data_IF_161273546553
#
_entry.id   IF_161273546553
#
_cell.length_a   1.000
_cell.length_b   1.000
_cell.length_c   1.000
_cell.angle_alpha   90.00
_cell.angle_beta   90.00
_cell.angle_gamma   90.00
#
_symmetry.space_group_name_H-M   'P 1'
#
loop_
_entity.id
_entity.type
_entity.pdbx_description
1 polymer ?
#
# COMPACT_ATOMS: atom_id res chain seq x y z
N UNK A 1 -14.77 -3.36 26.05
CA UNK A 1 -13.63 -2.07 26.22
C UNK A 1 -13.83 -0.71 25.83
N UNK A 2 -14.32 -0.61 24.52
CA UNK A 2 -14.98 0.89 24.55
C UNK A 2 -15.84 1.71 25.90
N UNK A 3 -16.54 1.30 25.89
CA UNK A 3 -17.39 1.66 27.27
C UNK A 3 -16.45 1.82 28.35
N UNK A 4 -15.19 1.11 28.91
CA UNK A 4 -14.21 1.10 29.86
C UNK A 4 -13.64 2.39 29.20
N UNK A 5 -12.96 3.12 28.72
CA UNK A 5 -12.44 3.65 27.70
C UNK A 5 -13.00 5.26 27.87
N UNK A 6 -14.46 4.81 27.25
CA UNK A 6 -15.56 6.01 27.60
C UNK A 6 -15.15 6.87 28.75
N UNK A 7 -15.42 5.86 30.31
CA UNK A 7 -15.35 5.98 31.52
C UNK A 7 -13.85 7.06 32.16
N UNK A 8 -12.76 5.73 31.51
CA UNK A 8 -11.57 6.27 32.03
C UNK A 8 -11.77 8.37 31.31
N UNK A 9 -12.13 8.16 30.19
CA UNK A 9 -11.86 9.78 29.35
C UNK A 9 -12.40 10.44 30.58
N UNK A 10 -13.41 10.33 30.79
CA UNK A 10 -13.64 11.35 31.98
C UNK A 10 -13.32 11.42 33.38
N UNK A 11 -12.50 10.35 33.73
CA UNK A 11 -11.11 10.81 34.96
C UNK A 11 -10.21 11.49 34.65
N UNK A 12 -9.80 10.71 32.98
CA UNK A 12 -8.41 11.57 32.41
C UNK A 12 -8.42 11.60 30.94
N UNK A 13 -8.80 12.92 31.06
CA UNK A 13 -9.54 12.86 29.18
C UNK A 13 -7.82 13.16 28.45
N UNK A 14 -7.04 13.38 28.80
CA UNK A 14 -5.76 13.20 28.18
C UNK A 14 -4.70 12.11 28.26
N UNK A 15 -5.36 11.23 28.57
CA UNK A 15 -4.46 9.86 28.50
C UNK A 15 -5.00 9.14 26.79
N UNK A 16 -5.48 8.96 26.25
CA UNK A 16 -5.64 8.84 24.87
C UNK A 16 -4.92 9.64 24.00
N UNK A 17 -4.57 10.80 24.43
CA UNK A 17 -3.31 11.93 23.71
C UNK A 17 -2.23 11.50 23.83
N UNK A 18 -1.64 11.76 25.49
CA UNK A 18 -0.72 11.35 25.30
C UNK A 18 0.35 10.02 25.46
N UNK A 19 -1.22 8.50 25.49
CA UNK A 19 -1.14 7.05 24.84
C UNK A 19 -0.38 7.12 23.09
N UNK A 20 -1.17 7.93 22.40
CA UNK A 20 -1.39 8.21 20.80
C UNK A 20 0.46 8.33 20.77
N UNK A 21 0.38 9.67 21.54
CA UNK A 21 1.96 10.37 21.40
C UNK A 21 3.17 9.16 21.84
N UNK A 22 3.23 8.92 22.74
CA UNK A 22 4.06 7.72 23.19
C UNK A 22 4.17 6.43 22.68
N UNK A 23 2.93 6.06 21.82
CA UNK A 23 3.00 4.88 21.25
C UNK A 23 3.71 5.25 19.94
N UNK A 24 3.58 6.45 18.92
CA UNK A 24 4.00 7.24 18.13
C UNK A 24 5.55 7.29 17.94
N UNK A 25 6.07 7.82 19.18
CA UNK A 25 7.73 7.82 19.64
C UNK A 25 8.09 6.78 19.60
N UNK A 26 7.62 5.40 20.57
CA UNK A 26 8.75 4.03 20.25
C UNK A 26 8.38 3.43 19.27
N UNK A 27 6.93 3.77 18.79
CA UNK A 27 6.67 3.11 16.80
C UNK A 27 8.04 3.66 15.93
N UNK A 28 7.98 4.85 15.86
CA UNK A 28 9.00 5.63 15.47
C UNK A 28 10.42 4.98 15.71
N UNK A 29 11.04 5.22 16.86
CA UNK A 29 11.98 4.19 17.23
C UNK A 29 12.43 3.06 16.87
N UNK A 30 11.71 1.87 17.37
CA UNK A 30 11.43 1.10 16.78
C UNK A 30 11.92 0.82 15.27
N UNK A 31 11.32 1.16 14.42
CA UNK A 31 11.37 1.00 12.91
C UNK A 31 12.57 1.85 12.19
N UNK A 32 13.19 2.94 13.29
CA UNK A 32 14.44 3.47 12.37
C UNK A 32 15.43 2.36 12.48
N UNK A 33 15.92 1.71 13.77
CA UNK A 33 16.26 1.02 14.29
C UNK A 33 17.27 1.28 15.05
N UNK A 34 17.65 2.89 14.86
CA UNK A 34 18.53 3.67 15.56
C UNK A 34 18.44 5.23 15.08
N UNK A 35 17.79 6.09 15.87
CA UNK A 35 17.03 7.47 15.23
C UNK A 35 17.33 8.46 16.39
N UNK A 36 18.02 9.70 16.05
CA UNK A 36 18.35 11.13 16.42
C UNK A 36 17.42 11.59 16.59
N UNK A 37 17.55 12.18 17.63
CA UNK A 37 16.09 12.98 18.71
C UNK A 37 15.74 14.27 17.50
N UNK A 38 16.50 15.02 17.12
CA UNK A 38 16.00 16.19 16.19
C UNK A 38 15.30 15.42 14.33
N UNK A 39 15.45 14.56 14.23
CA UNK A 39 15.36 13.71 12.88
C UNK A 39 13.72 13.05 13.89
N UNK A 40 14.17 12.36 14.82
CA UNK A 40 12.57 11.83 15.15
C UNK A 40 11.57 12.91 16.00
N UNK A 41 11.84 14.15 16.38
CA UNK A 41 11.36 15.36 16.43
C UNK A 41 10.53 15.83 15.16
N UNK A 42 11.25 15.89 14.06
CA UNK A 42 10.61 16.57 12.85
C UNK A 42 9.26 15.68 12.08
N UNK A 43 9.83 14.04 12.29
CA UNK A 43 9.11 13.10 11.61
C UNK A 43 7.59 13.62 12.34
N UNK A 44 7.78 13.27 13.65
CA UNK A 44 6.45 13.21 14.71
C UNK A 44 5.78 14.52 14.99
N UNK A 45 6.54 15.83 14.18
CA UNK A 45 6.22 16.73 13.91
C UNK A 45 6.06 17.76 15.79
N UNK A 46 6.74 17.18 16.11
CA UNK A 46 7.01 17.53 17.75
C UNK A 46 7.79 18.57 17.73
N UNK A 47 8.67 19.21 19.03
CA UNK A 47 9.26 20.22 19.51
C UNK A 47 10.37 19.64 20.14
N UNK A 48 11.72 19.38 19.82
CA UNK A 48 12.74 18.88 20.44
C UNK A 48 12.42 18.88 22.32
N UNK A 49 12.69 19.69 22.73
CA UNK A 49 12.36 19.82 24.37
C UNK A 49 10.93 18.63 24.78
N UNK A 50 9.55 19.13 23.78
CA UNK A 50 8.28 18.13 23.85
C UNK A 50 9.15 16.22 24.37
N UNK A 51 9.57 16.32 23.09
CA UNK A 51 10.18 15.30 22.39
C UNK A 51 11.15 14.68 23.88
N UNK A 52 12.02 15.11 23.90
CA UNK A 52 13.03 14.77 25.18
C UNK A 52 12.68 14.20 26.44
N UNK A 53 10.81 15.02 26.63
CA UNK A 53 10.55 14.71 28.30
C UNK A 53 9.79 13.57 28.23
N UNK A 54 8.89 13.22 26.61
CA UNK A 54 8.65 11.89 26.49
C UNK A 54 9.68 10.85 26.53
N UNK A 55 10.94 10.99 25.90
CA UNK A 55 12.22 10.01 25.75
C UNK A 55 12.43 9.79 27.10
N UNK A 56 12.41 10.45 27.76
CA UNK A 56 13.36 10.44 29.32
C UNK A 56 12.04 10.03 29.58
N UNK A 57 11.40 9.81 29.77
CA UNK A 57 10.38 9.25 30.46
C UNK A 57 10.10 7.30 30.15
N UNK A 58 10.08 7.22 28.90
CA UNK A 58 10.08 5.76 28.14
C UNK A 58 11.33 5.17 28.33
N UNK A 59 12.27 5.93 28.43
CA UNK A 59 13.89 5.64 29.40
C UNK A 59 13.75 5.09 30.49
N UNK A 60 13.37 5.55 31.45
CA UNK A 60 12.89 5.46 32.73
C UNK A 60 11.78 4.22 32.96
N UNK A 61 11.35 3.69 32.12
CA UNK A 61 10.23 3.23 32.27
C UNK A 61 10.94 1.29 31.43
N UNK A 62 11.81 2.17 31.23
CA UNK A 62 13.16 1.14 30.02
C UNK A 62 12.45 0.57 29.25
N UNK A 63 11.30 0.88 28.43
CA UNK A 63 11.45 0.85 27.09
C UNK A 63 12.29 1.76 25.70
N UNK A 64 12.98 2.44 26.36
CA UNK A 64 13.57 2.81 25.60
C UNK A 64 15.14 3.24 25.64
N UNK A 65 15.95 2.71 24.56
CA UNK A 65 17.54 2.73 25.23
C UNK A 65 18.15 4.27 24.82
N UNK A 66 18.81 5.20 25.22
CA UNK A 66 19.29 6.31 24.70
C UNK A 66 20.66 6.38 24.33
N UNK A 67 21.84 6.16 24.07
CA UNK A 67 23.25 6.66 23.69
C UNK A 67 23.53 7.83 22.81
N UNK A 68 24.96 8.37 22.72
CA UNK A 68 25.50 8.95 22.30
C UNK A 68 25.22 9.05 20.67
N UNK A 69 25.11 7.97 19.93
CA UNK A 69 24.60 7.66 18.49
C UNK A 69 22.82 8.06 18.53
N UNK A 70 22.15 7.99 19.21
CA UNK A 70 20.88 8.28 18.95
C UNK A 70 20.36 7.14 20.19
N UNK A 71 18.79 6.80 19.32
CA UNK A 71 18.12 6.35 20.85
C UNK A 71 17.46 5.09 20.17
N UNK A 72 17.23 3.82 20.93
CA UNK A 72 16.90 2.40 20.28
C UNK A 72 15.67 2.18 21.08
N UNK A 73 14.65 0.74 20.49
CA UNK A 73 14.05 0.35 21.49
C UNK A 73 14.20 -0.62 21.92
N UNK A 74 13.99 -0.87 23.23
CA UNK A 74 14.60 -2.14 24.01
C UNK A 74 13.31 -3.30 23.65
N UNK A 75 13.92 -4.15 24.20
CA UNK A 75 12.87 -6.04 23.56
C UNK A 75 11.34 -5.97 24.46
N UNK A 76 11.60 -4.58 25.85
CA UNK A 76 10.19 -4.49 26.75
C UNK A 76 9.46 -3.74 25.48
N UNK A 77 10.19 -2.44 24.84
CA UNK A 77 9.41 -1.63 24.48
C UNK A 77 8.44 -2.18 22.79
N UNK A 78 9.58 -3.07 22.29
CA UNK A 78 9.09 -4.07 20.87
C UNK A 78 7.58 -5.06 21.35
N UNK A 79 7.92 -5.33 22.85
CA UNK A 79 6.80 -6.32 22.93
C UNK A 79 5.31 -5.97 23.72
N UNK A 80 6.14 -4.63 23.95
CA UNK A 80 4.46 -3.96 24.30
C UNK A 80 3.77 -3.40 23.35
N UNK A 81 4.74 -2.75 21.86
CA UNK A 81 4.01 -1.95 20.74
C UNK A 81 3.22 -3.32 20.41
N UNK A 82 3.74 -4.50 20.10
CA UNK A 82 3.00 -5.77 19.35
C UNK A 82 1.53 -6.23 20.35
N UNK A 83 1.53 -5.78 21.41
CA UNK A 83 0.39 -5.81 22.67
C UNK A 83 -0.26 -4.74 22.40
N UNK A 84 0.12 -3.66 22.15
CA UNK A 84 -0.55 -2.15 22.13
C UNK A 84 -1.13 -2.25 20.60
N UNK A 85 -0.56 -3.22 19.63
CA UNK A 85 -1.06 -3.04 18.41
C UNK A 85 -2.89 -2.67 17.86
N UNK A 86 -3.12 -4.69 18.27
CA UNK A 86 -4.63 -4.49 18.46
C UNK A 86 -5.91 -3.77 19.12
N UNK A 87 -5.03 -3.00 20.44
CA UNK A 87 -5.66 -2.18 21.25
C UNK A 87 -5.85 -0.52 20.30
N UNK A 88 -4.72 0.10 19.86
CA UNK A 88 -4.16 0.85 19.33
C UNK A 88 -5.37 1.32 17.93
N UNK A 89 -5.12 0.12 17.11
CA UNK A 89 -6.83 -0.03 16.30
C UNK A 89 -7.87 -0.18 17.00
N UNK A 90 -8.41 -0.07 18.05
CA UNK A 90 -9.87 -0.20 18.77
C UNK A 90 -9.59 1.28 19.05
N UNK A 91 -9.00 1.89 19.78
CA UNK A 91 -8.90 2.95 20.40
C UNK A 91 -8.93 4.14 19.61
N UNK A 92 -7.99 4.74 18.48
CA UNK A 92 -7.77 5.65 17.78
C UNK A 92 -8.83 5.75 16.32
N UNK A 93 -10.02 4.65 16.73
CA UNK A 93 -10.93 4.79 15.57
C UNK A 93 -10.82 3.48 13.98
N UNK A 94 -9.39 2.86 14.05
CA UNK A 94 -9.20 2.39 12.94
C UNK A 94 -9.80 1.61 12.48
N UNK A 95 -10.63 0.38 13.65
CA UNK A 95 -11.62 -0.23 12.95
C UNK A 95 -12.77 0.29 12.62
N UNK A 96 -13.32 1.13 13.11
CA UNK A 96 -14.75 2.36 12.08
C UNK A 96 -14.18 2.77 10.82
N UNK A 97 -13.10 2.99 11.22
CA UNK A 97 -12.54 3.43 9.33
C UNK A 97 -12.66 2.76 8.71
N UNK A 98 -12.01 1.23 8.92
CA UNK A 98 -12.08 -0.31 8.40
C UNK A 98 -13.38 -0.69 7.93
N UNK A 99 -14.04 -0.44 8.38
CA UNK A 99 -15.74 -1.00 8.64
C UNK A 99 -16.61 0.37 7.69
N UNK A 100 -16.46 1.53 7.97
CA UNK A 100 -17.11 2.73 6.86
C UNK A 100 -16.63 2.46 5.57
N UNK A 101 -15.37 2.48 5.01
CA UNK A 101 -14.98 2.25 3.88
C UNK A 101 -15.15 0.58 3.35
N UNK A 102 -14.77 -0.47 4.42
CA UNK A 102 -15.39 -1.53 3.75
C UNK A 102 -16.93 -2.20 3.42
N UNK A 103 -17.53 -1.44 4.15
CA UNK A 103 -18.72 -1.40 3.80
C UNK A 103 -19.85 -0.35 2.76
N UNK A 104 -19.11 0.40 2.64
CA UNK A 104 -19.25 1.62 1.64
C UNK A 104 -19.28 1.23 0.23
N UNK A 105 -17.93 0.77 -0.07
CA UNK A 105 -17.24 0.08 -0.92
C UNK A 105 -17.79 -1.27 -1.66
N UNK A 106 -17.92 -2.05 -0.59
CA UNK A 106 -18.09 -3.39 -0.90
C UNK A 106 -17.03 -4.63 -0.85
N UNK A 107 -15.72 -3.91 0.04
CA UNK A 107 -14.72 -4.71 0.30
C UNK A 107 -15.19 -6.00 0.89
N UNK A 108 -14.14 -7.22 1.05
CA UNK A 108 -14.07 -8.24 1.77
C UNK A 108 -13.36 -7.90 2.86
N UNK A 109 -12.63 -6.85 2.74
CA UNK A 109 -11.65 -6.48 3.67
C UNK A 109 -10.70 -5.37 3.60
N UNK A 110 -10.45 -4.48 4.70
CA UNK A 110 -9.94 -2.97 4.87
C UNK A 110 -9.00 -3.23 5.83
N UNK A 111 -7.47 -2.67 5.82
CA UNK A 111 -6.85 -2.46 7.06
C UNK A 111 -6.20 -1.54 6.59
N UNK A 112 -6.32 -0.93 7.66
CA UNK A 112 -5.50 0.44 7.92
C UNK A 112 -4.43 0.89 8.68
N UNK A 113 -3.13 0.93 8.08
CA UNK A 113 -2.13 1.42 9.03
C UNK A 113 -1.63 2.56 9.44
N UNK A 114 -0.87 2.70 11.26
CA UNK A 114 -1.28 4.44 11.59
C UNK A 114 -0.23 5.26 10.78
N UNK A 115 -1.10 6.55 10.76
CA UNK A 115 -0.19 7.74 10.45
C UNK A 115 0.19 7.50 8.45
N UNK A 116 0.55 8.49 7.87
CA UNK A 116 0.80 8.64 6.25
C UNK A 116 1.86 8.67 5.76
N UNK A 117 1.91 7.75 4.80
CA UNK A 117 3.36 7.42 3.54
C UNK A 117 3.75 8.08 2.85
N UNK A 118 2.89 9.35 2.77
CA UNK A 118 3.30 10.19 1.87
C UNK A 118 4.62 10.84 2.64
N UNK A 119 4.63 11.24 3.53
CA UNK A 119 5.74 12.00 4.53
C UNK A 119 6.41 11.14 5.67
N UNK A 120 5.94 9.77 5.91
CA UNK A 120 6.42 8.78 6.68
C UNK A 120 7.07 7.33 6.01
N UNK A 121 8.34 7.40 5.43
CA UNK A 121 8.77 6.15 4.83
C UNK A 121 8.67 5.09 5.81
N UNK A 122 8.63 5.19 7.18
CA UNK A 122 8.14 4.41 8.01
C UNK A 122 6.63 3.40 8.08
N UNK A 123 5.48 4.37 7.50
CA UNK A 123 4.30 3.98 7.65
C UNK A 123 4.16 3.23 6.31
N UNK A 124 4.64 4.10 4.77
CA UNK A 124 4.83 2.83 3.53
C UNK A 124 5.78 1.53 3.70
N UNK A 125 6.85 0.92 5.19
CA UNK A 125 7.06 0.47 5.34
C UNK A 125 6.09 -0.98 5.57
N UNK A 126 5.41 0.02 6.78
CA UNK A 126 3.95 -0.75 7.93
C UNK A 126 3.22 -1.38 6.59
N UNK A 127 2.79 -0.47 5.65
CA UNK A 127 1.80 -0.48 4.64
C UNK A 127 2.53 -1.98 3.95
N UNK A 128 3.74 -1.85 3.71
CA UNK A 128 4.14 -3.20 2.79
C UNK A 128 4.13 -4.20 3.72
N UNK A 129 4.30 -4.34 5.25
CA UNK A 129 4.27 -5.42 5.89
C UNK A 129 2.49 -6.08 5.84
N UNK A 130 1.74 -5.00 6.24
CA UNK A 130 0.04 -4.87 5.87
C UNK A 130 -0.15 -5.74 4.50
N UNK A 131 0.49 -5.23 3.62
CA UNK A 131 0.31 -5.98 1.99
C UNK A 131 0.56 -7.80 2.05
N UNK A 132 1.77 -7.62 2.68
CA UNK A 132 2.89 -9.12 2.43
C UNK A 132 1.33 -10.02 3.41
N UNK A 133 1.27 -9.80 4.29
CA UNK A 133 0.36 -10.32 5.70
C UNK A 133 -0.85 -11.01 5.21
N UNK A 134 -1.69 -10.10 3.85
CA UNK A 134 -2.68 -10.29 3.18
C UNK A 134 -2.08 -10.91 2.58
N UNK A 135 -0.98 -10.26 1.40
CA UNK A 135 -0.90 -11.85 0.24
C UNK A 135 -0.45 -13.23 0.88
N UNK A 136 0.33 -13.25 1.78
CA UNK A 136 0.28 -14.45 2.56
C UNK A 136 -0.42 -15.35 3.15
N UNK A 137 -1.80 -15.33 3.24
CA UNK A 137 -3.04 -15.17 4.11
C UNK A 137 -3.46 -15.90 3.09
N UNK A 138 -4.03 -14.98 1.88
CA UNK A 138 -4.78 -15.59 0.79
C UNK A 138 -3.77 -16.87 -0.46
N UNK A 139 -2.55 -16.72 -0.22
CA UNK A 139 -2.00 -17.69 -1.21
C UNK A 139 -2.09 -19.28 -0.87
N UNK A 140 -2.30 -19.51 -1.79
CA UNK A 140 -2.63 -21.12 -1.66
C UNK A 140 -1.33 -22.06 -2.94
N UNK A 141 -0.78 -23.17 -2.68
CA UNK A 141 0.19 -23.77 -3.26
C UNK A 141 -0.56 -23.86 -5.10
N UNK A 142 0.72 -23.89 -5.74
CA UNK A 142 0.34 -23.45 -7.23
C UNK A 142 -0.15 -22.32 -7.80
N UNK A 143 -0.31 -20.93 -7.37
CA UNK A 143 -0.92 -20.34 -7.44
C UNK A 143 -0.01 -19.15 -8.50
N UNK A 144 -0.57 -18.30 -9.24
CA UNK A 144 -0.14 -17.23 -9.90
C UNK A 144 -0.80 -16.13 -9.46
N UNK A 145 0.82 -15.21 -8.87
CA UNK A 145 0.26 -13.83 -8.29
C UNK A 145 1.09 -12.82 -9.37
N UNK A 146 -0.21 -12.30 -10.00
CA UNK A 146 0.49 -10.95 -10.90
C UNK A 146 0.77 -9.26 -10.04
N UNK A 147 1.83 -9.02 -10.24
CA UNK A 147 2.17 -7.66 -9.53
C UNK A 147 2.29 -6.81 -10.51
N UNK A 148 1.40 -5.17 -9.69
CA UNK A 148 2.43 -4.13 -10.43
C UNK A 148 3.65 -3.76 -9.81
N UNK A 149 3.93 -2.93 -11.02
CA UNK A 149 5.41 -1.96 -10.65
C UNK A 149 4.97 -0.77 -9.07
N UNK A 150 5.74 0.57 -8.70
CA UNK A 150 5.76 0.61 -7.63
C UNK A 150 6.41 0.92 -6.63
N UNK A 151 6.94 1.81 -5.78
CA UNK A 151 7.26 1.86 -4.78
C UNK A 151 6.34 1.15 -3.42
N UNK A 152 5.28 1.12 -3.14
CA UNK A 152 4.28 0.64 -2.11
C UNK A 152 4.79 -0.89 -2.29
N UNK A 153 4.37 -1.27 -3.56
CA UNK A 153 4.18 -3.04 -3.90
C UNK A 153 5.59 -3.25 -3.45
N UNK A 154 6.89 -2.49 -4.01
CA UNK A 154 8.48 -2.72 -3.60
C UNK A 154 8.28 -3.03 -2.00
N UNK A 155 7.48 -2.09 -1.51
CA UNK A 155 7.53 -2.48 0.26
C UNK A 155 6.90 -4.14 0.19
N UNK A 156 5.76 -4.00 0.07
CA UNK A 156 5.34 -5.55 0.03
C UNK A 156 6.31 -7.01 -0.02
N UNK A 157 6.74 -6.82 -1.64
CA UNK A 157 7.09 -7.42 -1.72
C UNK A 157 8.78 -7.86 -0.62
N UNK A 158 9.64 -6.31 -0.40
CA UNK A 158 10.55 -6.41 0.94
C UNK A 158 10.08 -7.12 2.36
N UNK A 159 9.10 -7.25 2.42
CA UNK A 159 8.42 -7.93 3.44
C UNK A 159 7.83 -9.56 3.67
N UNK A 160 8.00 -9.76 2.17
CA UNK A 160 7.77 -11.25 1.73
C UNK A 160 9.02 -12.17 2.48
N UNK A 161 8.41 -12.82 3.62
CA UNK A 161 8.95 -14.11 4.16
C UNK A 161 9.25 -15.70 3.54
N UNK A 162 10.08 -16.35 3.76
CA UNK A 162 10.03 -18.18 2.63
C UNK A 162 8.98 -18.67 3.57
N UNK A 163 8.73 -19.64 2.87
CA UNK A 163 7.31 -20.74 2.99
C UNK A 163 7.41 -22.21 2.27
N UNK A 164 7.90 -22.95 2.91
CA UNK A 164 7.89 -24.32 2.18
C UNK A 164 6.26 -24.40 1.21
N UNK A 165 5.17 -23.77 1.76
CA UNK A 165 4.31 -24.27 0.73
C UNK A 165 3.80 -23.05 -0.60
N UNK A 166 4.75 -22.02 -0.44
CA UNK A 166 4.81 -21.07 -1.42
C UNK A 166 6.07 -21.72 -2.65
N UNK A 167 6.73 -22.47 -3.02
CA UNK A 167 7.67 -22.82 -4.15
C UNK A 167 7.05 -23.05 -5.25
N UNK A 168 5.91 -23.83 -4.70
CA UNK A 168 5.37 -23.99 -6.31
C UNK A 168 4.69 -22.84 -6.63
N UNK A 169 4.21 -21.53 -6.29
CA UNK A 169 4.02 -20.79 -7.24
C UNK A 169 4.66 -19.62 -7.63
N UNK A 170 4.06 -18.84 -8.59
CA UNK A 170 4.45 -17.95 -9.02
C UNK A 170 4.06 -16.87 -9.69
N UNK A 171 5.41 -15.95 -9.62
CA UNK A 171 4.84 -14.44 -9.14
C UNK A 171 5.23 -13.93 -10.48
N UNK A 172 4.22 -13.14 -11.35
CA UNK A 172 4.00 -12.60 -13.03
C UNK A 172 4.07 -11.52 -12.82
N UNK A 173 4.79 -10.21 -13.43
CA UNK A 173 4.09 -9.36 -13.92
C UNK A 173 3.29 -8.98 -14.20
N UNK A 174 2.03 -7.80 -13.85
CA UNK A 174 0.53 -7.79 -14.44
C UNK A 174 1.01 -6.98 -16.04
N UNK A 175 1.98 -6.09 -15.91
CA UNK A 175 2.30 -5.22 -16.98
C UNK A 175 3.62 -5.56 -17.74
N UNK A 176 3.65 -5.06 -19.15
CA UNK A 176 5.27 -4.89 -19.50
C UNK A 176 5.76 -3.70 -18.57
N UNK A 177 7.31 -3.36 -18.97
CA UNK A 177 8.08 -2.70 -18.56
C UNK A 177 7.97 -1.26 -18.62
N UNK A 178 8.25 -0.39 -18.21
CA UNK A 178 7.82 0.97 -18.17
C UNK A 178 9.89 1.46 -17.77
N UNK A 179 10.32 2.21 -18.33
CA UNK A 179 11.86 2.60 -19.13
C UNK A 179 11.85 3.62 -17.66
N UNK A 180 11.59 3.16 -16.39
CA UNK A 180 12.24 3.83 -15.28
C UNK A 180 13.25 3.26 -14.45
N UNK A 181 13.21 3.84 -13.25
CA UNK A 181 14.07 2.95 -12.16
C UNK A 181 13.52 1.39 -12.19
N UNK A 182 14.58 0.79 -12.07
CA UNK A 182 15.01 -0.89 -12.85
C UNK A 182 13.79 -1.23 -11.23
N UNK A 183 14.26 -0.55 -9.59
CA UNK A 183 13.62 -0.93 -8.86
C UNK A 183 12.38 -0.91 -8.72
N UNK A 184 11.54 -0.84 -9.15
CA UNK A 184 9.85 -0.34 -9.11
C UNK A 184 9.49 -1.10 -10.24
N UNK A 185 10.16 -1.70 -11.07
CA UNK A 185 9.68 -2.19 -12.59
C UNK A 185 8.52 -3.80 -11.74
N UNK A 186 7.51 -3.82 -12.50
CA UNK A 186 7.05 -5.01 -12.55
C UNK A 186 7.57 -6.26 -12.33
N UNK A 187 8.26 -6.39 -13.08
CA UNK A 187 9.55 -7.32 -13.25
C UNK A 187 10.66 -7.93 -12.25
N UNK A 188 10.62 -6.63 -12.19
CA UNK A 188 11.80 -6.50 -10.76
C UNK A 188 10.80 -7.11 -9.36
N UNK A 189 9.83 -6.19 -9.12
CA UNK A 189 9.38 -6.57 -8.19
C UNK A 189 8.80 -8.46 -7.93
N UNK A 190 7.87 -8.69 -8.79
CA UNK A 190 7.85 -10.12 -9.51
C UNK A 190 9.42 -10.82 -8.75
N UNK A 191 10.05 -11.28 -9.75
CA UNK A 191 11.40 -11.67 -9.21
C UNK A 191 11.93 -11.37 -7.49
N UNK A 192 11.66 -10.37 -7.82
CA UNK A 192 12.15 -9.97 -5.37
C UNK A 192 11.08 -11.02 -4.51
N UNK A 193 9.57 -11.12 -4.99
CA UNK A 193 8.74 -11.73 -4.14
C UNK A 193 8.82 -13.00 -4.43
N UNK A 194 9.53 -14.11 -6.10
CA UNK A 194 10.22 -15.04 -5.85
C UNK A 194 11.24 -15.14 -5.05
N UNK A 195 12.27 -14.62 -4.98
CA UNK A 195 13.45 -14.81 -4.59
C UNK A 195 13.12 -15.00 -2.91
N UNK A 196 12.24 -14.09 -2.25
CA UNK A 196 12.29 -13.58 -1.16
C UNK A 196 11.22 -15.27 -0.45
N UNK A 197 10.13 -15.67 -1.33
CA UNK A 197 9.44 -16.74 -0.96
C UNK A 197 10.22 -17.90 -0.88
N UNK A 198 10.99 -17.93 -2.16
CA UNK A 198 11.43 -19.35 -2.70
C UNK A 198 10.59 -19.84 -3.77
N UNK A 199 9.58 -19.27 -4.36
CA UNK A 199 8.83 -19.51 -5.39
C UNK A 199 8.98 -19.20 -6.74
N UNK A 200 8.72 -19.33 -7.79
CA UNK A 200 8.50 -19.50 -8.92
C UNK A 200 8.23 -17.61 -9.72
N UNK A 201 9.21 -17.55 -10.93
CA UNK A 201 8.91 -16.24 -11.65
C UNK A 201 8.72 -16.42 -13.02
N UNK A 202 7.94 -15.63 -14.11
CA UNK A 202 8.70 -15.66 -15.21
C UNK A 202 8.45 -14.03 -15.54
N UNK A 203 9.38 -13.73 -16.70
CA UNK A 203 9.42 -11.99 -16.40
C UNK A 203 9.05 -11.78 -17.74
N UNK A 204 7.97 -10.33 -18.22
CA UNK A 204 7.98 -10.12 -19.49
C UNK A 204 8.01 -8.49 -20.07
N UNK A 205 9.30 -9.12 -20.88
CA UNK A 205 10.47 -8.66 -21.91
C UNK A 205 10.17 -7.27 -22.76
N UNK A 206 8.76 -6.95 -22.71
CA UNK A 206 7.65 -5.79 -23.84
C UNK A 206 7.67 -4.39 -22.59
N UNK A 207 7.78 -3.32 -23.78
CA UNK A 207 7.27 -2.29 -23.77
C UNK A 207 5.96 -2.21 -22.86
N UNK A 208 5.60 -1.41 -21.73
CA UNK A 208 3.79 -1.43 -21.70
C UNK A 208 3.66 -0.41 -22.28
N UNK A 209 3.75 0.54 -23.07
CA UNK A 209 3.33 1.34 -24.18
C UNK A 209 4.11 0.82 -25.42
N UNK A 210 3.17 0.29 -26.58
CA UNK A 210 3.34 -0.06 -27.68
C UNK A 210 2.34 0.36 -29.00
N UNK A 211 2.86 1.32 -30.01
CA UNK A 211 2.21 1.60 -30.82
C UNK A 211 0.96 -0.09 -31.62
N UNK A 212 -0.50 0.30 -32.41
CA UNK A 212 -0.98 -0.78 -32.85
C UNK A 212 -0.25 -1.90 -33.21
N UNK A 213 0.54 -1.49 -34.27
CA UNK A 213 1.57 -2.62 -35.58
C UNK A 213 2.48 -2.97 -34.62
N UNK A 214 3.19 -2.55 -33.52
CA UNK A 214 3.86 -2.92 -32.89
C UNK A 214 3.26 -4.15 -31.94
N UNK A 215 2.69 -3.86 -31.14
CA UNK A 215 1.50 -4.29 -30.38
C UNK A 215 0.82 -5.89 -30.91
N UNK A 216 0.64 -5.47 -32.14
CA UNK A 216 -0.36 -6.83 -33.03
C UNK A 216 0.70 -7.67 -33.65
N UNK A 217 2.16 -6.96 -33.72
CA UNK A 217 3.16 -7.88 -33.84
C UNK A 217 3.77 -9.03 -32.59
N UNK A 218 4.12 -8.36 -31.61
CA UNK A 218 4.06 -9.32 -30.66
C UNK A 218 3.47 -10.66 -30.28
N UNK A 219 2.31 -9.66 -30.22
CA UNK A 219 1.14 -10.78 -29.62
C UNK A 219 1.11 -12.23 -30.28
N UNK A 220 2.00 -12.04 -31.74
CA UNK A 220 1.84 -13.34 -32.48
C UNK A 220 3.11 -14.15 -32.04
N UNK A 221 4.12 -13.36 -31.22
CA UNK A 221 5.31 -14.22 -30.69
C UNK A 221 5.28 -15.05 -30.11
N UNK A 222 5.10 -16.78 -30.35
CA UNK A 222 4.52 -18.15 -28.80
C UNK A 222 5.49 -17.51 -27.83
N UNK A 223 6.36 -17.06 -27.66
CA UNK A 223 7.32 -16.75 -26.17
C UNK A 223 6.10 -15.76 -25.53
N UNK A 224 6.00 -14.83 -26.11
CA UNK A 224 4.84 -13.33 -25.59
C UNK A 224 3.49 -14.36 -25.30
N UNK A 225 2.91 -14.96 -26.06
CA UNK A 225 1.45 -15.76 -26.16
C UNK A 225 1.53 -16.47 -24.46
N UNK A 226 2.71 -17.03 -24.24
CA UNK A 226 2.58 -18.33 -23.60
C UNK A 226 2.78 -17.52 -22.03
N UNK A 227 3.48 -16.27 -21.82
CA UNK A 227 3.63 -15.72 -20.74
C UNK A 227 2.38 -14.81 -20.61
N UNK A 228 1.75 -14.06 -21.82
CA UNK A 228 0.82 -13.37 -21.35
C UNK A 228 -0.74 -14.08 -20.62
N UNK A 229 -0.77 -16.05 -21.33
CA UNK A 229 -1.70 -16.24 -20.59
C UNK A 229 -1.36 -16.89 -19.24
N UNK A 230 -0.10 -16.61 -18.97
CA UNK A 230 0.49 -17.21 -17.46
C UNK A 230 -0.04 -15.80 -17.00
N UNK A 231 0.38 -14.56 -17.22
CA UNK A 231 -0.42 -13.67 -16.44
C UNK A 231 -1.87 -13.24 -16.28
N UNK A 232 -2.85 -13.70 -17.56
CA UNK A 232 -3.98 -13.73 -17.57
C UNK A 232 -4.23 -15.36 -16.74
N UNK A 233 -4.13 -15.63 -16.30
CA UNK A 233 -4.23 -16.95 -15.37
C UNK A 233 -4.16 -17.09 -14.04
N UNK A 234 -3.51 -15.66 -13.38
CA UNK A 234 -3.37 -15.41 -12.16
C UNK A 234 -4.84 -15.36 -11.82
N UNK A 235 -4.62 -16.22 -9.99
CA UNK A 235 -5.88 -16.26 -9.21
C UNK A 235 -5.83 -15.08 -8.61
N UNK A 236 -4.99 -14.57 -7.92
CA UNK A 236 -3.96 -13.30 -6.95
C UNK A 236 -3.80 -12.17 -7.64
N UNK A 237 -4.26 -11.01 -7.59
CA UNK A 237 -3.51 -10.10 -8.37
C UNK A 237 -3.04 -8.46 -7.19
N UNK A 238 -2.06 -8.00 -7.21
CA UNK A 238 -2.12 -7.74 -6.31
C UNK A 238 -0.84 -5.44 -6.69
N UNK A 239 -1.84 -5.19 -6.34
CA UNK A 239 -1.15 -3.59 -7.17
C UNK A 239 -1.60 -2.09 -6.24
N UNK A 240 -0.67 -1.10 -6.88
CA UNK A 240 -0.19 0.01 -6.35
C UNK A 240 -1.62 1.03 -7.04
N UNK A 241 -2.00 2.07 -6.46
CA UNK A 241 -2.89 3.28 -7.08
C UNK A 241 -1.93 4.36 -7.68
N UNK A 242 -1.91 5.03 -8.48
CA UNK A 242 -0.92 5.92 -8.99
C UNK A 242 -2.36 6.96 -9.21
N UNK A 243 -1.69 8.34 -9.17
CA UNK A 243 -2.48 9.43 -9.43
C UNK A 243 -2.00 9.31 -10.67
N UNK A 244 -3.19 9.81 -11.92
CA UNK A 244 -3.21 9.76 -13.10
C UNK A 244 -2.48 10.59 -13.95
N UNK A 245 -2.03 12.12 -13.72
CA UNK A 245 -1.08 12.89 -14.52
C UNK A 245 0.01 12.68 -13.79
N UNK A 246 0.81 12.26 -12.61
CA UNK A 246 2.05 11.79 -12.68
C UNK A 246 2.16 10.12 -13.44
N UNK A 247 1.13 9.25 -13.69
CA UNK A 247 1.33 7.81 -14.17
C UNK A 247 1.62 8.81 -15.84
N UNK A 248 0.94 9.20 -16.58
CA UNK A 248 0.32 9.81 -17.56
C UNK A 248 2.03 10.64 -18.47
N UNK A 249 2.55 11.11 -17.52
CA UNK A 249 3.80 11.59 -17.35
C UNK A 249 4.98 10.96 -17.42
N UNK A 250 5.16 10.04 -16.54
CA UNK A 250 6.08 8.94 -16.29
C UNK A 250 6.02 7.91 -17.45
N UNK A 251 4.82 7.43 -18.02
CA UNK A 251 4.78 6.79 -19.52
C UNK A 251 4.77 7.75 -20.60
N UNK A 252 5.47 9.07 -20.55
CA UNK A 252 5.67 10.34 -21.40
C UNK A 252 4.25 9.83 -22.71
N UNK A 253 3.24 9.61 -21.88
CA UNK A 253 2.05 10.14 -23.42
C UNK A 253 2.39 11.53 -23.90
N UNK A 254 1.67 11.64 -24.98
CA UNK A 254 1.22 12.64 -25.84
C UNK A 254 0.52 13.76 -25.08
N UNK A 255 0.45 14.88 -25.69
CA UNK A 255 0.06 15.86 -24.68
C UNK A 255 -1.34 15.83 -25.01
N UNK A 256 -1.85 15.46 -26.36
CA UNK A 256 -2.98 15.76 -26.51
C UNK A 256 -3.74 14.97 -25.77
N UNK A 257 -3.33 13.34 -25.81
CA UNK A 257 -4.11 12.46 -24.60
C UNK A 257 -3.79 12.75 -23.29
N UNK A 258 -3.08 13.32 -22.76
CA UNK A 258 -2.74 14.21 -21.44
C UNK A 258 -4.06 15.28 -20.99
N UNK A 259 -3.85 16.28 -21.89
CA UNK A 259 -4.95 17.13 -22.31
C UNK A 259 -6.31 16.72 -22.23
N UNK A 260 -6.54 15.87 -23.08
CA UNK A 260 -7.98 14.92 -23.22
C UNK A 260 -8.32 14.27 -22.07
N UNK A 261 -7.57 13.52 -21.05
CA UNK A 261 -7.56 12.93 -20.12
C UNK A 261 -8.03 14.14 -18.43
N UNK A 262 -7.23 15.06 -19.08
CA UNK A 262 -7.38 15.94 -17.78
C UNK A 262 -8.51 16.23 -18.15
N UNK A 263 -9.57 16.70 -19.45
CA UNK A 263 -10.91 17.49 -19.63
C UNK A 263 -11.62 16.28 -19.18
N UNK A 264 -11.61 14.76 -19.46
CA UNK A 264 -12.74 13.76 -18.84
C UNK A 264 -12.34 13.63 -17.13
N UNK A 265 -11.62 14.46 -16.63
CA UNK A 265 -11.25 14.40 -15.32
C UNK A 265 -10.60 13.29 -14.50
N UNK A 266 -9.51 12.67 -15.67
CA UNK A 266 -8.87 11.84 -15.06
C UNK A 266 -7.99 12.18 -13.77
N UNK A 267 -8.27 11.01 -12.55
CA UNK A 267 -7.52 11.47 -11.49
C UNK A 267 -6.82 10.30 -10.63
N UNK A 268 -7.35 9.33 -11.03
CA UNK A 268 -6.28 7.76 -10.60
C UNK A 268 -6.17 6.70 -11.89
N UNK A 269 -4.91 6.06 -11.71
CA UNK A 269 -4.12 5.21 -12.11
C UNK A 269 -4.51 3.99 -11.56
N UNK A 270 -4.81 2.80 -12.08
CA UNK A 270 -4.44 1.39 -11.39
C UNK A 270 -4.26 0.57 -13.01
N UNK A 271 -3.49 -0.25 -12.93
CA UNK A 271 -3.44 -1.34 -14.52
C UNK A 271 -3.42 -0.81 -15.60
N UNK A 272 -3.09 0.75 -15.65
CA UNK A 272 -3.17 1.24 -16.79
C UNK A 272 -4.69 1.39 -17.43
N UNK A 273 -5.59 1.95 -16.27
CA UNK A 273 -6.66 2.52 -16.70
C UNK A 273 -6.81 3.72 -15.92
N UNK A 274 -7.16 4.74 -16.60
CA UNK A 274 -7.74 6.27 -15.81
C UNK A 274 -8.89 5.98 -15.82
N UNK A 275 -9.25 6.77 -14.18
CA UNK A 275 -10.50 6.29 -13.64
C UNK A 275 -10.78 8.27 -13.34
N UNK A 276 -12.30 8.45 -13.71
CA UNK A 276 -12.69 10.07 -12.91
C UNK A 276 -12.93 9.43 -11.38
N UNK A 277 -13.50 10.77 -10.88
CA UNK A 277 -13.85 10.49 -9.48
C UNK A 277 -14.83 9.85 -9.63
N UNK A 278 -15.82 9.54 -9.77
CA UNK A 278 -16.62 8.04 -9.81
C UNK A 278 -16.87 7.09 -10.39
N UNK A 279 -15.33 6.35 -10.42
CA UNK A 279 -14.51 5.33 -11.15
C UNK A 279 -15.22 4.63 -12.10
N UNK A 280 -15.17 5.81 -12.66
CA UNK A 280 -15.60 5.40 -14.48
C UNK A 280 -14.78 5.51 -14.97
N UNK A 281 -14.42 4.33 -15.85
CA UNK A 281 -12.80 4.51 -16.80
C UNK A 281 -12.69 5.53 -17.67
N UNK A 282 -11.90 6.60 -18.13
CA UNK A 282 -12.01 7.42 -19.11
C UNK A 282 -10.68 7.20 -19.89
N UNK A 283 -9.58 6.84 -19.89
CA UNK A 283 -8.67 6.35 -20.80
C UNK A 283 -8.41 4.40 -20.17
N UNK A 284 -7.92 4.18 -21.58
CA UNK A 284 -7.37 2.60 -21.01
C UNK A 284 -5.41 2.40 -22.03
N UNK A 285 -4.86 2.01 -21.55
CA UNK A 285 -3.72 2.00 -22.45
C UNK A 285 -3.92 0.49 -22.96
N UNK A 286 -3.32 0.40 -24.38
CA UNK A 286 -2.98 -1.08 -24.90
C UNK A 286 -2.19 -1.79 -24.42
N UNK A 287 -2.11 -2.68 -23.33
CA UNK A 287 -1.00 -3.41 -23.20
C UNK A 287 -1.24 -5.19 -23.02
N UNK A 288 0.34 -5.58 -23.17
CA UNK A 288 0.18 -6.88 -22.99
C UNK A 288 0.47 -7.65 -22.16
N UNK A 289 0.16 -7.34 -21.24
CA UNK A 289 0.22 -8.25 -19.95
C UNK A 289 -1.74 -8.17 -19.59
N UNK A 290 -1.88 -7.92 -18.05
CA UNK A 290 -3.80 -7.86 -18.09
C UNK A 290 -4.58 -6.32 -18.42
N UNK A 291 -5.25 -7.27 -18.68
CA UNK A 291 -6.75 -6.37 -19.30
C UNK A 291 -7.31 -6.38 -18.00
N UNK A 292 -8.44 -5.13 -18.35
CA UNK A 292 -9.56 -5.11 -17.54
C UNK A 292 -10.55 -6.58 -17.07
N UNK A 293 -11.14 -6.67 -17.95
CA UNK A 293 -11.94 -8.38 -18.49
C UNK A 293 -10.78 -9.69 -17.29
N UNK A 294 -9.53 -9.20 -17.52
CA UNK A 294 -8.95 -10.12 -16.75
C UNK A 294 -9.27 -10.24 -15.43
N UNK A 295 -8.97 -8.83 -15.03
CA UNK A 295 -9.43 -8.00 -13.30
C UNK A 295 -10.38 -8.86 -12.92
N UNK A 296 -11.85 -8.39 -13.43
CA UNK A 296 -13.04 -8.42 -13.26
C UNK A 296 -13.22 -10.13 -12.65
N UNK A 297 -12.81 -11.04 -13.50
CA UNK A 297 -12.17 -12.36 -13.01
C UNK A 297 -11.38 -12.80 -12.43
N UNK A 298 -10.38 -11.98 -11.54
CA UNK A 298 -9.55 -12.47 -10.68
C UNK A 298 -9.94 -12.30 -9.58
N UNK A 299 -10.03 -13.43 -8.19
CA UNK A 299 -10.67 -14.43 -7.77
C UNK A 299 -9.93 -13.55 -6.27
N UNK A 300 -8.64 -13.00 -6.33
CA UNK A 300 -8.44 -11.78 -5.02
C UNK A 300 -7.36 -10.82 -5.82
N UNK A 301 -8.01 -9.51 -5.44
CA UNK A 301 -7.35 -8.60 -5.65
C UNK A 301 -7.19 -7.94 -4.49
N UNK A 302 -5.69 -7.26 -4.53
CA UNK A 302 -5.35 -6.78 -3.25
C UNK A 302 -4.86 -5.66 -3.92
N UNK A 303 -5.29 -4.19 -3.45
CA UNK A 303 -4.85 -2.57 -3.31
C UNK A 303 -4.28 -2.76 -2.49
N UNK A 304 -3.09 -1.95 -2.80
CA UNK A 304 -2.10 -1.19 -1.66
C UNK A 304 -1.84 0.09 -1.99
N UNK A 305 -2.11 0.83 -1.00
CA UNK A 305 -1.61 2.36 -1.94
C UNK A 305 -2.47 3.42 -0.09
N UNK A 306 -1.63 4.06 0.08
CA UNK A 306 -1.78 5.10 0.81
C UNK A 306 -0.89 6.39 0.77
N UNK A 307 -1.35 7.20 1.30
CA UNK A 307 -0.90 8.96 1.20
C UNK A 307 -1.53 10.21 1.69
N UNK A 308 -1.65 10.73 2.05
CA UNK A 308 -2.88 11.80 2.46
C UNK A 308 -3.60 12.58 0.77
N UNK A 309 -2.11 12.54 -0.03
CA UNK A 309 -3.18 13.52 -1.19
C UNK A 309 -3.48 12.47 -2.57
N UNK A 310 -3.41 11.04 -1.61
CA UNK A 310 -4.04 9.89 -2.64
C UNK A 310 -5.58 9.15 -2.20
N UNK A 311 -6.01 9.51 -1.37
CA UNK A 311 -7.27 9.50 -0.45
C UNK A 311 -8.18 9.38 -1.85
N UNK A 312 -8.33 10.27 -2.60
CA UNK A 312 -9.24 10.75 -3.74
C UNK A 312 -9.15 9.77 -4.90
N UNK A 313 -7.82 9.65 -5.18
CA UNK A 313 -7.61 8.65 -6.27
C UNK A 313 -7.83 7.01 -5.71
N UNK A 314 -7.81 6.72 -3.96
CA UNK A 314 -7.99 5.80 -3.96
C UNK A 314 -9.39 5.12 -3.96
N UNK A 315 -10.15 6.23 -3.48
CA UNK A 315 -11.40 6.15 -3.64
C UNK A 315 -12.65 5.82 -4.97
N UNK A 316 -11.71 6.79 -6.10
CA UNK A 316 -12.06 7.03 -7.53
C UNK A 316 -11.83 4.99 -7.87
N UNK A 317 -11.20 4.24 -7.58
CA UNK A 317 -10.70 3.00 -7.62
C UNK A 317 -11.71 1.89 -6.96
N UNK A 318 -11.43 2.25 -5.74
CA UNK A 318 -12.47 1.75 -4.70
C UNK A 318 -14.38 1.35 -5.23
N UNK A 319 -14.52 2.61 -6.00
CA UNK A 319 -15.81 3.11 -6.50
C UNK A 319 -16.11 2.01 -8.06
N UNK A 320 -14.72 1.90 -8.87
CA UNK A 320 -14.63 1.00 -10.02
C UNK A 320 -15.17 -0.24 -9.44
N UNK A 321 -14.72 -0.61 -8.29
CA UNK A 321 -14.65 -2.23 -7.62
C UNK A 321 -14.04 -3.44 -8.19
N UNK A 322 -14.23 -4.48 -7.67
CA UNK A 322 -13.24 -5.52 -8.11
C UNK A 322 -12.02 -5.56 -7.79
N UNK A 323 -12.10 -4.90 -6.43
CA UNK A 323 -11.20 -5.06 -5.34
C UNK A 323 -11.32 -5.84 -4.02
N UNK A 324 -11.18 -6.61 -3.82
CA UNK A 324 -11.42 -7.93 -2.43
C UNK A 324 -10.74 -6.87 -1.45
N UNK A 325 -9.28 -6.57 -1.23
CA UNK A 325 -9.10 -6.25 0.02
C UNK A 325 -7.97 -4.90 -0.11
N UNK A 326 -8.38 -4.10 0.50
CA UNK A 326 -7.32 -2.64 0.54
C UNK A 326 -6.79 -2.40 1.29
N UNK A 327 -5.36 -2.20 1.19
CA UNK A 327 -4.49 -1.71 2.62
C UNK A 327 -4.46 -0.52 1.92
N UNK A 328 -4.44 0.44 3.30
CA UNK A 328 -3.86 1.80 3.25
C UNK A 328 -3.86 2.05 4.54
N UNK A 329 -3.21 3.41 4.88
CA UNK A 329 -3.17 3.81 5.92
C UNK A 329 -3.75 5.16 6.38
N UNK A 330 -3.80 5.49 7.56
CA UNK A 330 -4.43 6.18 8.63
C UNK A 330 -5.28 7.62 7.69
N UNK A 331 -3.97 8.50 6.94
CA UNK A 331 -4.20 9.70 6.22
C UNK A 331 -5.15 9.70 5.16
N UNK A 332 -4.74 8.27 4.10
CA UNK A 332 -5.75 8.28 3.11
C UNK A 332 -7.00 8.00 3.64
N UNK A 333 -7.25 7.09 4.45
CA UNK A 333 -8.37 6.61 4.88
C UNK A 333 -9.18 7.89 5.51
N UNK A 334 -8.61 8.79 6.15
CA UNK A 334 -9.54 9.95 6.89
C UNK A 334 -9.93 10.45 5.09
N UNK A 335 -9.31 10.96 4.78
CA UNK A 335 -9.89 11.80 3.27
C UNK A 335 -11.21 10.52 2.70
N UNK A 336 -10.73 9.61 2.34
CA UNK A 336 -11.56 8.47 2.13
C UNK A 336 -13.03 8.58 2.73
N UNK A 337 -13.16 8.65 3.83
CA UNK A 337 -14.34 8.83 5.11
C UNK A 337 -15.10 9.94 4.88
N UNK A 338 -13.88 11.33 4.31
CA UNK A 338 -14.91 12.83 4.06
C UNK A 338 -15.56 12.57 2.78
N UNK A 339 -15.05 12.09 1.91
CA UNK A 339 -15.90 12.12 0.83
C UNK A 339 -17.06 11.11 0.56
N UNK A 340 -17.25 9.86 1.13
CA UNK A 340 -18.14 9.64 1.79
C UNK A 340 -19.16 10.20 2.90
N UNK A 341 -18.97 11.15 3.76
CA UNK A 341 -20.17 11.67 4.16
C UNK A 341 -20.44 12.79 3.38
N UNK A 342 -19.38 13.69 2.63
CA UNK A 342 -19.94 14.73 1.55
C UNK A 342 -20.82 13.69 0.52
N UNK A 343 -21.03 12.29 0.15
CA UNK A 343 -22.02 11.95 -0.75
C UNK A 343 -23.46 11.80 -0.19
N UNK A 344 -23.56 11.82 1.57
CA UNK A 344 -24.51 11.63 2.04
C UNK A 344 -25.52 12.53 2.15
N UNK A 345 -24.84 13.69 2.17
CA UNK A 345 -25.44 15.35 2.27
C UNK A 345 -25.88 15.64 1.02
#
# INVERSE_FOLDING_TARGET
MRQIVELQQQLVPDLLDVMKKRYSILHQVMLSDLIGRRTLASTLSMTERMLRAETDFLKTQGLLEIHSGGMRISDSGKLLLEQLEPFYKTMFGLSELEETIRSHYGLSQVIIVAGDSEISAQTKRELGRAGSQVLNKVMQPHDVVAVTGGTTIAQVANQLVSSSQLKTNWFVPARGGLGESLDYQANTIASMMAKRTGAQYRLLHVPDHLGEEAFASIMQEPNIKEIVDVIRSARIVVHGIGDAMVMARRRRLDREIIDAMEAEGALAESFGFYFDRKGAVVHKMQTVGLRLEDIVNTEVVIGVAGGKSKGEAIAAIMRFGHNDVLVTDEAAALEMVALIEQEKD
#
